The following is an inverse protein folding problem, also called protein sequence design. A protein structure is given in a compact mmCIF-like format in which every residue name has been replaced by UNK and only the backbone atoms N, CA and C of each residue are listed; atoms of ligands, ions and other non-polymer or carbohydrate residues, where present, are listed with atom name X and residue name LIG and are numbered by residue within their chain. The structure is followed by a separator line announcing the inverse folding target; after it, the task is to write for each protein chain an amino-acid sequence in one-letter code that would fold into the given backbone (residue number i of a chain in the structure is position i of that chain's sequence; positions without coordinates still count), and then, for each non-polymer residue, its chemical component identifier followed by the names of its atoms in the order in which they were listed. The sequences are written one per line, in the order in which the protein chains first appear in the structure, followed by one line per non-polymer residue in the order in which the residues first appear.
data_IF_150808004650
#
_entry.id   IF_150808004650
#
_cell.length_a   1.000
_cell.length_b   1.000
_cell.length_c   1.000
_cell.angle_alpha   90.00
_cell.angle_beta   90.00
_cell.angle_gamma   90.00
#
_symmetry.space_group_name_H-M   'P 1'
#
loop_
_entity.id
_entity.type
_entity.pdbx_description
1 polymer ?
#
# COMPACT_ATOMS: atom_id res chain seq x y z
N UNK A 1 0.55 5.91 54.30
CA UNK A 1 1.70 5.83 53.34
C UNK A 1 1.36 4.50 51.93
N UNK A 2 0.98 3.44 52.48
CA UNK A 2 0.62 2.31 51.72
C UNK A 2 -0.39 2.54 50.44
N UNK A 3 -1.66 3.71 51.15
CA UNK A 3 -2.57 3.86 50.36
C UNK A 3 -2.60 4.71 48.69
N UNK A 4 -1.18 5.38 49.39
CA UNK A 4 -0.28 6.38 48.09
C UNK A 4 0.11 5.72 47.33
N UNK A 5 0.94 4.82 47.44
CA UNK A 5 1.38 3.76 46.88
C UNK A 5 1.33 3.16 45.53
N UNK A 6 -0.34 2.68 46.20
CA UNK A 6 -1.20 1.73 45.44
C UNK A 6 -1.84 2.28 44.20
N UNK A 7 -2.00 4.01 44.27
CA UNK A 7 -2.77 5.00 43.64
C UNK A 7 -2.08 5.73 42.55
N UNK A 8 -0.36 5.60 43.09
CA UNK A 8 0.76 6.07 42.16
C UNK A 8 0.98 4.59 41.33
N UNK A 9 1.27 3.45 41.45
CA UNK A 9 1.27 2.37 40.85
C UNK A 9 0.21 2.12 39.42
N UNK A 10 -0.60 2.16 39.73
CA UNK A 10 -2.55 2.31 39.36
C UNK A 10 -2.08 3.17 38.08
N UNK A 11 -1.67 4.49 38.42
CA UNK A 11 -1.83 5.47 37.31
C UNK A 11 -0.48 5.20 36.72
N UNK A 12 0.28 5.04 36.77
CA UNK A 12 1.50 4.55 36.06
C UNK A 12 1.38 3.29 35.12
N UNK A 13 0.70 2.39 35.62
CA UNK A 13 0.32 1.17 34.76
C UNK A 13 -0.75 1.70 33.57
N UNK A 14 -1.71 2.45 33.54
CA UNK A 14 -2.56 3.18 32.82
C UNK A 14 -1.79 4.03 31.81
N UNK A 15 -0.86 5.46 32.24
CA UNK A 15 0.22 5.46 31.43
C UNK A 15 0.88 5.11 30.81
N UNK A 16 1.55 4.01 31.01
CA UNK A 16 2.43 2.88 29.93
C UNK A 16 1.57 2.82 28.99
N UNK A 17 0.24 1.76 29.43
CA UNK A 17 -0.63 1.03 28.72
C UNK A 17 -0.81 2.36 27.17
N UNK A 18 -1.21 3.17 27.46
CA UNK A 18 -1.55 4.59 26.65
C UNK A 18 -0.46 4.99 26.22
N UNK A 19 0.98 5.07 26.39
CA UNK A 19 2.20 5.31 25.89
C UNK A 19 2.33 3.88 24.79
N UNK A 20 2.22 2.85 25.16
CA UNK A 20 2.57 1.81 24.64
C UNK A 20 1.92 1.84 23.40
N UNK A 21 0.19 1.83 23.09
CA UNK A 21 -0.70 2.05 22.19
C UNK A 21 -0.53 3.08 21.24
N UNK A 22 -0.07 4.37 21.74
CA UNK A 22 0.17 5.63 21.11
C UNK A 22 1.65 5.60 20.03
N UNK A 23 2.53 4.86 21.21
CA UNK A 23 4.10 4.34 20.43
C UNK A 23 3.87 3.06 19.31
N UNK A 24 3.07 2.46 19.35
CA UNK A 24 2.88 1.50 18.16
C UNK A 24 1.55 2.15 17.24
N UNK A 25 0.68 2.83 17.43
CA UNK A 25 0.04 3.73 16.47
C UNK A 25 1.04 4.52 15.81
N UNK A 26 1.93 5.50 16.15
CA UNK A 26 3.08 6.13 15.48
C UNK A 26 4.13 5.60 15.05
N UNK A 27 4.08 4.33 15.06
CA UNK A 27 5.16 3.61 14.50
C UNK A 27 4.45 2.55 12.95
N UNK A 28 3.34 2.60 12.80
CA UNK A 28 2.46 2.31 11.90
C UNK A 28 1.77 3.64 11.15
N UNK A 29 1.42 4.60 11.90
CA UNK A 29 1.40 6.48 11.56
C UNK A 29 2.60 6.76 10.34
N UNK A 30 3.42 6.59 9.92
CA UNK A 30 4.85 6.86 9.68
C UNK A 30 4.78 6.56 8.05
N UNK A 31 4.09 4.85 8.04
CA UNK A 31 3.42 5.32 6.33
C UNK A 31 2.47 4.56 6.18
N UNK A 32 1.66 4.95 7.14
CA UNK A 32 0.23 4.20 6.88
C UNK A 32 -0.84 5.45 7.27
N UNK A 33 -2.20 5.11 6.05
CA UNK A 33 -3.08 6.59 6.69
C UNK A 33 -4.06 5.79 7.24
N UNK A 34 -4.44 6.02 8.81
CA UNK A 34 -5.62 5.56 9.41
C UNK A 34 -6.58 6.14 9.02
N UNK A 35 -7.53 5.47 8.16
CA UNK A 35 -8.79 5.81 8.00
C UNK A 35 -9.81 5.07 8.81
N UNK A 36 -10.64 6.21 9.77
CA UNK A 36 -11.79 5.79 10.82
C UNK A 36 -13.18 5.98 9.65
N UNK A 37 -13.03 4.34 9.65
CA UNK A 37 -14.87 4.20 8.71
C UNK A 37 -16.03 4.02 10.17
N UNK A 38 -16.36 5.13 10.38
CA UNK A 38 -17.59 4.98 11.42
C UNK A 38 -18.89 4.57 10.65
N UNK A 39 -19.15 4.20 9.45
CA UNK A 39 -19.86 3.79 8.33
C UNK A 39 -19.43 3.28 7.23
N UNK A 40 -19.91 1.76 7.34
CA UNK A 40 -19.58 0.73 6.14
C UNK A 40 -19.72 1.13 4.68
N UNK A 41 -20.37 2.41 4.76
CA UNK A 41 -20.77 2.85 3.22
C UNK A 41 -19.63 3.71 2.47
N UNK A 42 -18.84 3.45 3.79
CA UNK A 42 -17.55 4.88 3.21
C UNK A 42 -16.76 4.23 2.15
N UNK A 43 -16.16 4.57 0.75
CA UNK A 43 -15.71 4.19 -0.37
C UNK A 43 -14.26 4.48 0.20
N UNK A 44 -13.17 3.91 0.26
CA UNK A 44 -11.84 4.29 0.84
C UNK A 44 -11.25 4.61 -0.58
N UNK A 45 -10.78 6.26 -0.64
CA UNK A 45 -9.95 5.93 -2.28
C UNK A 45 -8.03 6.27 -1.51
N UNK A 46 -7.47 5.30 -2.25
CA UNK A 46 -6.32 4.97 -2.08
C UNK A 46 -5.37 5.22 -3.34
N UNK A 47 -4.52 5.95 -2.76
CA UNK A 47 -3.40 6.55 -3.97
C UNK A 47 -2.03 5.97 -3.77
N UNK A 48 -1.23 5.34 -4.58
CA UNK A 48 -0.04 4.71 -4.85
C UNK A 48 1.16 5.75 -5.43
N UNK A 49 1.54 6.09 -5.15
CA UNK A 49 2.49 7.02 -5.53
C UNK A 49 3.97 6.78 -5.26
N UNK A 50 5.00 6.24 -5.88
CA UNK A 50 6.20 5.77 -5.79
C UNK A 50 7.03 7.39 -6.09
N UNK A 51 8.77 7.11 -5.67
CA UNK A 51 9.76 7.74 -6.31
C UNK A 51 10.22 7.41 -7.56
N UNK A 52 10.22 7.46 -8.37
CA UNK A 52 11.09 6.86 -9.58
C UNK A 52 12.12 6.44 -9.23
N UNK A 53 12.21 4.85 -10.09
CA UNK A 53 13.84 4.27 -9.91
C UNK A 53 14.71 4.04 -11.44
N UNK A 54 15.82 3.90 -11.12
CA UNK A 54 16.54 4.05 -12.47
C UNK A 54 17.15 3.01 -12.31
N UNK A 55 17.44 2.41 -13.76
CA UNK A 55 18.24 1.17 -14.55
C UNK A 55 19.51 1.77 -15.05
N UNK A 56 20.51 1.08 -14.56
CA UNK A 56 21.64 1.72 -15.63
C UNK A 56 22.01 0.79 -16.86
N UNK A 57 22.39 1.15 -17.84
CA UNK A 57 22.97 0.64 -19.07
C UNK A 57 23.15 -0.77 -18.71
N UNK A 58 22.31 -1.75 -19.68
CA UNK A 58 22.09 -3.18 -19.25
C UNK A 58 22.00 -3.88 -18.17
N UNK A 59 21.57 -3.30 -17.31
CA UNK A 59 20.65 -4.07 -16.12
C UNK A 59 19.28 -3.40 -15.44
N UNK A 60 19.14 -4.51 -15.15
CA UNK A 60 18.11 -4.91 -13.91
C UNK A 60 17.69 -4.15 -12.73
N UNK A 61 16.90 -3.28 -12.57
CA UNK A 61 16.77 -2.93 -11.30
C UNK A 61 15.43 -3.04 -10.73
N UNK A 62 15.32 -3.56 -9.40
CA UNK A 62 13.68 -4.01 -8.73
C UNK A 62 13.93 -3.48 -7.11
N UNK A 63 12.62 -3.12 -7.26
CA UNK A 63 12.61 -2.43 -6.13
C UNK A 63 10.34 -3.13 -5.65
N UNK A 64 10.91 -3.37 -4.16
CA UNK A 64 9.59 -3.19 -3.70
C UNK A 64 8.84 -2.03 -2.97
N UNK A 65 7.59 -1.62 -2.56
CA UNK A 65 7.16 -0.58 -2.16
C UNK A 65 6.04 -1.16 -1.29
N UNK A 66 5.88 -0.83 -0.24
CA UNK A 66 4.77 -1.05 0.68
C UNK A 66 3.83 0.10 1.24
N UNK A 67 2.62 0.16 1.15
CA UNK A 67 1.74 1.36 1.61
C UNK A 67 0.83 0.02 2.60
N UNK A 68 0.22 0.66 4.35
CA UNK A 68 -0.06 -0.08 4.80
C UNK A 68 -1.43 1.16 5.32
N UNK A 69 -2.99 0.74 5.04
CA UNK A 69 -3.94 0.82 5.25
C UNK A 69 -4.86 0.38 6.29
N UNK A 70 -5.48 1.08 7.62
CA UNK A 70 -6.07 0.68 8.64
C UNK A 70 -6.90 1.11 8.55
N UNK A 71 -7.89 0.61 8.95
CA UNK A 71 -9.59 0.60 8.45
C UNK A 71 -10.27 0.39 9.84
N UNK A 72 -10.72 1.24 10.92
CA UNK A 72 -11.41 0.62 12.18
C UNK A 72 -12.71 -0.09 11.97
N UNK A 73 -12.75 -1.16 12.23
CA UNK A 73 -13.73 -2.08 12.16
C UNK A 73 -14.12 -2.76 13.70
N UNK A 74 -15.47 -2.06 14.02
CA UNK A 74 -15.40 -3.01 15.42
C UNK A 74 -16.17 -4.12 15.35
N UNK A 75 -16.43 -5.19 14.14
CA UNK A 75 -17.33 -6.39 14.32
C UNK A 75 -17.23 -6.87 13.06
N UNK A 76 -16.05 -7.99 12.94
CA UNK A 76 -15.10 -8.09 12.10
C UNK A 76 -16.25 -9.62 11.63
N UNK A 77 -17.06 -9.93 12.25
CA UNK A 77 -18.26 -11.06 11.80
C UNK A 77 -19.51 -10.41 11.25
N UNK A 78 -19.73 -8.84 10.65
CA UNK A 78 -20.48 -8.47 10.08
C UNK A 78 -19.70 -8.39 8.90
N UNK A 79 -18.23 -8.42 8.42
CA UNK A 79 -17.49 -8.24 6.90
C UNK A 79 -18.11 -9.42 6.16
N UNK A 80 -18.86 -9.43 4.86
CA UNK A 80 -19.39 -10.20 4.00
C UNK A 80 -18.41 -10.86 2.76
N UNK A 81 -17.21 -9.35 2.36
CA UNK A 81 -16.24 -9.26 1.26
C UNK A 81 -15.54 -7.99 1.23
N UNK A 82 -14.37 -8.63 0.85
CA UNK A 82 -13.69 -6.61 0.50
C UNK A 82 -13.35 -6.52 -0.88
N UNK A 83 -13.45 -5.30 -1.64
CA UNK A 83 -13.58 -5.40 -3.06
C UNK A 83 -12.58 -4.28 -3.27
N UNK A 84 -11.71 -4.38 -3.94
CA UNK A 84 -11.28 -3.00 -4.60
C UNK A 84 -12.04 -2.57 -5.91
N UNK A 85 -12.26 -1.44 -6.12
CA UNK A 85 -13.04 -0.56 -7.37
C UNK A 85 -12.41 0.19 -7.88
N UNK A 86 -12.79 0.83 -8.94
CA UNK A 86 -12.16 2.05 -9.71
C UNK A 86 -10.85 1.77 -9.93
N UNK A 87 -10.32 0.81 -9.72
CA UNK A 87 -8.67 0.55 -10.06
C UNK A 87 -8.11 0.95 -11.55
N UNK A 88 -6.87 2.30 -11.50
CA UNK A 88 -6.11 2.71 -12.61
C UNK A 88 -5.31 2.57 -12.57
N UNK A 89 -3.96 2.24 -13.08
CA UNK A 89 -2.67 2.05 -13.61
C UNK A 89 -2.05 2.41 -14.39
N UNK A 90 -1.04 3.69 -14.25
CA UNK A 90 0.00 4.11 -14.87
C UNK A 90 0.70 3.47 -14.71
N UNK A 91 2.03 3.11 -15.50
CA UNK A 91 2.98 2.57 -15.82
C UNK A 91 4.03 3.36 -16.95
N UNK A 92 4.85 4.44 -16.35
CA UNK A 92 6.16 5.14 -17.62
C UNK A 92 7.34 4.65 -17.15
N UNK A 93 7.91 4.67 -18.69
CA UNK A 93 9.50 5.12 -18.41
C UNK A 93 9.86 5.76 -19.48
N UNK A 94 10.99 6.74 -18.99
CA UNK A 94 11.62 7.51 -19.36
C UNK A 94 13.32 7.35 -19.88
N UNK A 95 13.87 7.45 -21.76
CA UNK A 95 14.17 6.62 -21.65
C UNK A 95 15.22 7.86 -22.88
N UNK A 96 16.33 8.70 -23.13
CA UNK A 96 16.84 9.59 -24.26
C UNK A 96 15.80 10.29 -24.62
N UNK A 97 15.12 11.43 -23.70
CA UNK A 97 14.43 12.43 -23.98
C UNK A 97 13.05 12.05 -24.11
N UNK A 98 12.44 10.88 -24.14
CA UNK A 98 11.13 10.42 -24.29
C UNK A 98 10.34 9.43 -23.74
N UNK A 99 8.98 9.98 -23.58
CA UNK A 99 8.51 9.07 -22.50
C UNK A 99 7.62 8.16 -22.93
N UNK A 100 7.28 6.67 -22.38
CA UNK A 100 6.50 5.92 -22.96
C UNK A 100 5.80 5.08 -21.66
N UNK A 101 4.53 5.00 -21.95
CA UNK A 101 3.63 4.64 -21.17
C UNK A 101 2.59 3.70 -21.18
N UNK A 102 1.91 3.05 -20.26
CA UNK A 102 1.10 2.26 -20.65
C UNK A 102 -0.28 2.42 -19.21
N UNK A 103 -1.47 2.54 -19.69
CA UNK A 103 -2.46 2.69 -18.62
C UNK A 103 -3.35 1.70 -18.86
N UNK A 104 -3.32 0.94 -17.45
CA UNK A 104 -4.83 0.12 -17.16
C UNK A 104 -5.84 0.40 -16.02
N UNK A 105 -6.60 -0.28 -16.77
CA UNK A 105 -8.13 -0.05 -15.33
C UNK A 105 -8.78 -1.08 -15.30
N UNK A 106 -9.57 -2.12 -13.68
CA UNK A 106 -10.13 -2.55 -14.07
C UNK A 106 -11.48 -1.93 -13.42
N UNK A 107 -12.73 -2.58 -13.29
CA UNK A 107 -13.88 -2.60 -12.92
C UNK A 107 -13.82 -3.05 -11.08
N UNK A 108 -13.11 -4.09 -10.92
CA UNK A 108 -13.53 -4.39 -9.69
C UNK A 108 -12.95 -5.79 -9.55
N UNK A 109 -11.64 -5.90 -8.26
CA UNK A 109 -11.22 -6.87 -7.69
C UNK A 109 -11.62 -7.19 -6.06
N UNK A 110 -12.33 -8.91 -6.07
CA UNK A 110 -12.52 -9.35 -4.80
C UNK A 110 -11.68 -9.60 -4.28
N UNK A 111 -11.55 -8.82 -3.16
CA UNK A 111 -9.50 -9.38 -2.02
C UNK A 111 -9.81 -10.88 -1.42
N UNK A 112 -8.80 -11.23 -1.61
CA UNK A 112 -8.60 -12.50 -0.30
C UNK A 112 -7.43 -12.58 0.09
N UNK A 113 -6.90 -13.67 0.66
CA UNK A 113 -5.39 -13.46 1.58
C UNK A 113 -4.15 -12.83 0.75
N UNK A 114 -3.70 -13.25 -0.10
CA UNK A 114 -3.21 -12.35 -1.26
C UNK A 114 -3.39 -12.07 -2.34
N UNK A 115 -4.38 -10.87 -3.06
CA UNK A 115 -5.01 -10.85 -4.06
C UNK A 115 -3.95 -10.05 -4.90
N UNK A 116 -3.50 -10.54 -6.19
CA UNK A 116 -2.85 -9.60 -7.37
C UNK A 116 -4.57 -8.53 -8.15
N UNK A 117 -3.57 -7.10 -7.97
CA UNK A 117 -4.94 -6.38 -8.62
C UNK A 117 -4.33 -5.86 -9.92
N UNK A 118 -2.79 -5.90 -9.79
CA UNK A 118 -2.27 -4.89 -11.03
C UNK A 118 -1.19 -6.01 -11.34
N UNK A 119 -0.72 -5.66 -12.75
CA UNK A 119 0.36 -6.35 -13.39
C UNK A 119 0.44 -5.70 -14.72
N UNK A 120 1.07 -4.27 -14.27
CA UNK A 120 1.23 -3.42 -15.99
C UNK A 120 2.50 -3.60 -16.50
N UNK A 121 2.65 -3.24 -17.64
CA UNK A 121 4.02 -2.99 -18.02
C UNK A 121 4.31 -2.13 -19.53
N UNK A 122 5.17 -1.46 -19.54
CA UNK A 122 5.44 -1.13 -20.90
C UNK A 122 7.09 -1.04 -21.81
N UNK A 123 7.04 -2.35 -22.64
CA UNK A 123 8.52 -2.33 -23.31
C UNK A 123 8.68 -0.71 -24.53
N UNK A 124 9.72 -1.03 -24.56
CA UNK A 124 10.70 -0.39 -25.97
C UNK A 124 12.06 -0.67 -26.28
N UNK A 125 12.28 -1.18 -27.34
CA UNK A 125 13.52 -1.33 -27.59
C UNK A 125 14.42 -2.44 -26.45
N UNK A 126 13.59 -2.98 -25.72
CA UNK A 126 14.41 -4.25 -24.90
C UNK A 126 14.52 -3.27 -23.67
N UNK A 127 14.07 -2.16 -23.58
CA UNK A 127 14.18 -0.93 -22.15
C UNK A 127 12.33 -1.76 -21.85
N UNK A 128 11.91 -1.71 -20.45
CA UNK A 128 11.02 -2.10 -19.72
C UNK A 128 10.87 -1.72 -18.41
N UNK A 129 9.58 -0.90 -18.10
CA UNK A 129 9.26 -0.75 -16.60
C UNK A 129 7.82 -1.84 -16.60
N UNK A 130 8.09 -2.50 -15.88
CA UNK A 130 6.91 -3.62 -15.23
C UNK A 130 6.53 -3.19 -13.65
N UNK A 131 5.34 -2.70 -13.29
CA UNK A 131 5.05 -3.22 -11.81
C UNK A 131 3.71 -4.11 -12.03
N UNK A 132 4.26 -5.09 -10.61
CA UNK A 132 3.19 -6.17 -10.31
C UNK A 132 2.68 -5.75 -8.70
N UNK A 133 1.27 -5.50 -8.44
CA UNK A 133 0.78 -5.68 -6.96
C UNK A 133 0.22 -5.81 -6.72
N UNK A 134 0.26 -6.75 -5.02
CA UNK A 134 -0.68 -7.76 -4.38
C UNK A 134 -1.35 -6.78 -3.28
N UNK A 135 -2.35 -7.16 -2.73
CA UNK A 135 -3.24 -6.64 -1.66
C UNK A 135 -3.13 -7.66 -0.45
N UNK A 136 -3.02 -7.87 1.09
CA UNK A 136 -3.44 -8.81 1.95
C UNK A 136 -4.11 -7.78 3.09
N UNK A 137 -4.45 -8.43 4.36
CA UNK A 137 -5.40 -7.85 4.66
C UNK A 137 -5.39 -8.78 6.60
N UNK A 138 -5.06 -8.46 7.42
CA UNK A 138 -5.11 -8.99 8.85
C UNK A 138 -6.28 -8.66 9.34
N UNK A 139 -6.89 -8.94 10.89
CA UNK A 139 -7.35 -8.06 11.21
C UNK A 139 -6.89 -8.11 13.09
N UNK A 140 -7.00 -6.79 13.47
CA UNK A 140 -6.66 -6.55 14.98
C UNK A 140 -7.37 -6.89 15.82
N UNK A 141 -7.24 -7.84 16.38
CA UNK A 141 -8.55 -7.83 17.54
C UNK A 141 -8.11 -7.12 18.78
N UNK A 142 -7.10 -6.15 19.01
CA UNK A 142 -6.61 -5.49 20.03
C UNK A 142 -6.95 -3.66 19.26
N UNK A 143 -6.60 -3.49 18.64
CA UNK A 143 -7.72 -2.27 17.41
C UNK A 143 -8.84 -2.23 16.93
N UNK A 144 -9.38 -3.31 16.80
CA UNK A 144 -10.65 -3.55 16.27
C UNK A 144 -10.74 -3.11 14.46
N UNK A 145 -9.37 -3.60 14.11
CA UNK A 145 -9.23 -2.33 12.66
C UNK A 145 -8.36 -3.71 11.94
N UNK A 146 -9.09 -3.99 10.46
CA UNK A 146 -8.33 -4.36 9.14
C UNK A 146 -7.09 -3.81 8.96
N UNK A 147 -5.90 -4.20 8.97
CA UNK A 147 -5.08 -3.84 8.43
C UNK A 147 -4.65 -4.36 6.98
N UNK A 148 -4.91 -3.47 5.85
CA UNK A 148 -4.54 -3.79 4.23
C UNK A 148 -3.14 -3.65 4.29
N UNK A 149 -2.45 -4.05 3.74
CA UNK A 149 -1.07 -4.70 3.22
C UNK A 149 -1.19 -4.23 1.78
N UNK A 150 -0.62 -2.94 0.82
CA UNK A 150 -0.49 -2.92 -0.54
C UNK A 150 0.94 -3.31 -0.38
N UNK A 151 1.10 -4.18 -1.80
CA UNK A 151 2.95 -4.45 -1.93
C UNK A 151 3.10 -3.70 -3.03
N UNK A 152 3.59 -3.29 -4.23
CA UNK A 152 4.23 -2.95 -5.59
C UNK A 152 5.70 -3.45 -5.38
N UNK A 153 5.73 -4.22 -6.81
CA UNK A 153 7.31 -4.60 -7.08
C UNK A 153 6.94 -3.91 -8.65
N UNK A 154 8.28 -3.31 -8.57
CA UNK A 154 8.76 -2.15 -10.04
C UNK A 154 10.21 -2.85 -10.01
N UNK A 155 9.97 -3.34 -11.43
CA UNK A 155 10.82 -3.59 -12.21
C UNK A 155 11.59 -2.86 -13.61
N UNK A 156 12.63 -1.96 -13.58
CA UNK A 156 12.97 -1.43 -14.81
C UNK A 156 14.27 -2.16 -15.25
N UNK A 157 14.14 -2.30 -16.35
CA UNK A 157 15.57 -2.96 -17.26
C UNK A 157 15.91 -1.81 -18.09
N UNK A 158 17.17 -1.56 -18.29
CA UNK A 158 17.34 -0.86 -19.32
C UNK A 158 18.38 -1.56 -20.28
N UNK A 159 18.25 -1.28 -21.55
CA UNK A 159 18.96 -2.58 -22.81
C UNK A 159 20.12 -2.21 -22.32
N UNK A 160 21.08 -2.87 -23.05
CA UNK A 160 22.73 -2.64 -23.14
C UNK A 160 23.06 -2.14 -24.87
N UNK A 161 22.30 -1.29 -25.18
CA UNK A 161 22.59 -0.37 -26.13
C UNK A 161 23.53 0.90 -25.88
N UNK A 162 24.34 1.30 -27.42
CA UNK A 162 25.10 2.43 -27.11
C UNK A 162 25.10 3.67 -26.58
N UNK A 163 23.44 4.07 -26.65
CA UNK A 163 23.01 5.19 -26.71
C UNK A 163 22.25 5.50 -25.23
N UNK A 164 22.25 4.03 -24.39
CA UNK A 164 21.07 4.25 -23.53
C UNK A 164 21.98 4.28 -22.44
N UNK A 165 22.06 5.68 -21.41
CA UNK A 165 23.37 5.59 -20.07
C UNK A 165 21.67 5.12 -19.05
N UNK A 166 20.47 5.44 -18.90
CA UNK A 166 19.46 4.95 -17.97
C UNK A 166 18.47 5.04 -18.52
N UNK A 167 17.76 4.31 -17.64
CA UNK A 167 15.87 3.97 -18.02
C UNK A 167 15.56 4.62 -16.50
N UNK A 168 14.74 5.83 -16.79
CA UNK A 168 13.60 5.97 -15.79
C UNK A 168 12.59 5.67 -15.51
N UNK A 169 12.38 4.74 -14.73
CA UNK A 169 10.84 4.03 -14.42
C UNK A 169 10.16 5.11 -13.38
N UNK A 170 8.92 4.70 -13.83
CA UNK A 170 7.88 5.01 -12.63
C UNK A 170 6.54 4.83 -12.84
N UNK A 171 5.48 4.69 -11.64
CA UNK A 171 4.19 4.10 -11.80
C UNK A 171 3.22 5.22 -10.77
N UNK A 172 2.47 5.03 -11.16
CA UNK A 172 1.18 5.42 -9.76
C UNK A 172 -0.07 4.03 -9.96
N UNK A 173 -0.48 4.61 -9.18
CA UNK A 173 -2.14 3.74 -9.01
C UNK A 173 -2.78 4.15 -7.77
N UNK A 174 -4.60 4.26 -8.58
CA UNK A 174 -5.25 4.84 -7.86
C UNK A 174 -6.40 4.11 -7.89
N UNK A 175 -7.02 3.96 -6.85
CA UNK A 175 -8.56 2.54 -6.59
C UNK A 175 -9.11 3.34 -5.14
N UNK A 176 -10.34 2.58 -5.05
CA UNK A 176 -10.87 2.60 -3.95
C UNK A 176 -11.07 0.81 -3.19
N UNK A 177 -11.07 1.28 -1.65
CA UNK A 177 -11.47 0.20 -0.88
C UNK A 177 -12.70 0.17 -0.43
N UNK A 178 -13.62 -1.20 -0.87
CA UNK A 178 -15.09 -1.39 0.03
C UNK A 178 -15.25 -2.29 0.58
N UNK A 179 -16.00 -2.52 2.06
CA UNK A 179 -15.92 -3.10 3.19
C UNK A 179 -17.77 -3.48 3.18
N UNK A 180 -18.24 -4.92 2.59
CA UNK A 180 -19.34 -5.55 2.30
C UNK A 180 -19.84 -5.84 3.46
N UNK A 181 -20.63 -5.27 4.05
CA UNK A 181 -21.61 -6.03 5.00
C UNK A 181 -22.45 -7.32 4.67
N UNK A 182 -23.31 -8.04 5.48
CA UNK A 182 -23.91 -9.06 5.28
C UNK A 182 -25.55 -8.72 5.72
#
# INVERSE_FOLDING_TARGET
MKKYLSMLTTIALSAASIFSTSSILNSYAKNSNLINVDNLHDVIPIDIVEYPIFADNGETTVKTFEKNVIVLFSDPSKLKYIELTDIKSHVDFHINGKDYYNDQSKNSVIVSSDTKFIDNSISHEGNMNKVQQTVSYDYDWNQKAFIFKFVSVETVTANNEKDTQFVRGYFTTSLKLNLHEF
#
